data_IF_718150104771
#
_entry.id   IF_718150104771
#
_cell.length_a   1.000
_cell.length_b   1.000
_cell.length_c   1.000
_cell.angle_alpha   90.00
_cell.angle_beta   90.00
_cell.angle_gamma   90.00
#
_symmetry.space_group_name_H-M   'P 1'
#
loop_
_entity.id
_entity.type
_entity.pdbx_description
1 polymer ?
#
# COMPACT_ATOMS: atom_id res chain seq x y z
N UNK A 1 -0.93 -20.21 20.04
CA UNK A 1 -0.35 -19.21 19.23
C UNK A 1 0.59 -18.41 20.35
N UNK A 2 1.55 -17.84 20.08
CA UNK A 2 2.19 -16.86 20.49
C UNK A 2 2.37 -15.49 20.15
N UNK A 3 1.45 -14.35 20.63
CA UNK A 3 1.52 -13.08 20.26
C UNK A 3 2.75 -12.53 20.57
N UNK A 4 4.06 -13.23 21.67
CA UNK A 4 5.13 -12.40 21.69
C UNK A 4 6.01 -12.00 20.32
N UNK A 5 6.51 -10.87 20.14
CA UNK A 5 7.34 -10.43 19.28
C UNK A 5 8.90 -11.04 19.69
N UNK A 6 9.90 -11.17 18.72
CA UNK A 6 10.67 -11.89 18.73
C UNK A 6 11.60 -10.28 18.94
N UNK A 7 13.22 -10.21 19.56
CA UNK A 7 13.49 -9.34 19.30
C UNK A 7 14.11 -8.53 17.96
N UNK A 8 14.05 -9.03 16.85
CA UNK A 8 14.88 -8.86 16.01
C UNK A 8 13.08 -7.62 15.42
N UNK A 9 11.85 -8.09 15.24
CA UNK A 9 10.68 -7.81 15.19
C UNK A 9 10.19 -6.58 16.01
N UNK A 10 11.21 -6.39 17.34
CA UNK A 10 10.90 -5.64 18.27
C UNK A 10 11.54 -4.39 17.34
N UNK A 11 12.81 -4.77 17.12
CA UNK A 11 14.00 -3.64 16.66
C UNK A 11 13.50 -3.20 15.88
N UNK A 12 12.83 -3.56 14.69
CA UNK A 12 12.13 -2.84 13.29
C UNK A 12 11.38 -2.35 13.57
N UNK A 13 10.43 -2.60 14.43
CA UNK A 13 8.98 -1.70 14.65
C UNK A 13 9.53 -0.37 15.53
N UNK A 14 10.52 -0.33 16.41
CA UNK A 14 10.77 0.69 17.17
C UNK A 14 11.44 1.51 15.98
N UNK A 15 12.98 1.14 15.25
CA UNK A 15 13.51 1.83 14.03
C UNK A 15 12.12 2.30 13.16
N UNK A 16 11.15 1.92 13.27
CA UNK A 16 10.22 2.58 12.53
C UNK A 16 9.11 3.69 12.97
N UNK A 17 9.17 3.22 13.97
CA UNK A 17 8.47 4.42 14.61
C UNK A 17 9.25 5.20 15.05
N UNK A 18 10.95 5.45 15.40
CA UNK A 18 11.94 6.61 15.54
C UNK A 18 12.02 7.30 14.17
N UNK A 19 12.14 6.47 12.62
CA UNK A 19 11.84 7.23 11.93
C UNK A 19 10.52 8.31 11.33
N UNK A 20 9.52 7.51 11.89
CA UNK A 20 8.11 7.88 11.47
C UNK A 20 7.94 9.59 12.43
N UNK A 21 8.66 9.30 13.57
CA UNK A 21 8.32 10.48 15.05
C UNK A 21 9.50 11.10 14.34
N UNK A 22 10.63 11.21 13.85
CA UNK A 22 12.00 12.12 13.94
C UNK A 22 11.98 12.55 12.63
N UNK A 23 11.84 11.84 11.73
CA UNK A 23 12.15 12.72 10.03
C UNK A 23 10.98 12.78 9.65
N UNK A 24 9.47 12.08 9.58
CA UNK A 24 8.19 11.91 9.29
C UNK A 24 6.95 13.06 9.68
N UNK A 25 7.15 13.16 10.86
CA UNK A 25 6.28 13.83 11.43
C UNK A 25 6.43 15.80 11.30
N UNK A 26 7.75 15.86 11.16
CA UNK A 26 7.41 17.46 11.28
C UNK A 26 7.68 17.82 10.26
N UNK A 27 7.67 16.90 8.97
CA UNK A 27 7.34 17.97 7.57
C UNK A 27 5.70 17.40 6.93
N UNK A 28 4.72 16.82 7.90
CA UNK A 28 3.81 15.79 7.17
C UNK A 28 2.88 16.50 6.89
N UNK A 29 2.21 17.53 7.69
CA UNK A 29 1.03 18.35 7.27
C UNK A 29 1.73 19.61 5.70
N UNK A 30 2.99 20.08 5.79
CA UNK A 30 3.24 20.74 4.86
C UNK A 30 3.39 19.63 3.70
N UNK A 31 3.96 18.32 3.69
CA UNK A 31 3.45 17.30 2.72
C UNK A 31 2.68 17.26 2.18
N UNK A 32 1.15 16.98 3.08
CA UNK A 32 -0.45 16.65 2.16
C UNK A 32 -0.68 18.78 1.95
N UNK A 33 -0.41 19.65 2.70
CA UNK A 33 -1.18 20.77 2.07
C UNK A 33 -0.69 21.21 0.35
N UNK A 34 0.49 21.12 0.64
CA UNK A 34 1.59 21.49 -0.87
C UNK A 34 1.35 20.03 -2.09
N UNK A 35 0.72 18.98 -1.11
CA UNK A 35 0.60 17.77 -2.03
C UNK A 35 2.42 17.18 -2.49
N UNK A 36 3.32 17.45 -1.91
CA UNK A 36 4.28 17.16 -2.23
C UNK A 36 5.31 15.51 -1.63
N UNK A 37 5.92 15.28 -2.67
CA UNK A 37 6.11 13.67 -2.48
C UNK A 37 7.14 13.70 -2.12
N UNK A 38 7.47 12.45 -0.80
CA UNK A 38 8.62 12.82 0.21
C UNK A 38 9.62 11.79 -0.57
N UNK A 39 10.46 13.05 -1.36
CA UNK A 39 11.57 11.92 -2.17
C UNK A 39 12.79 11.66 -1.16
N UNK A 40 13.60 12.76 -0.22
CA UNK A 40 14.35 12.53 0.97
C UNK A 40 14.04 11.49 1.68
N UNK A 41 12.55 11.48 2.05
CA UNK A 41 11.96 10.21 3.19
C UNK A 41 12.09 9.26 2.48
N UNK A 42 11.98 8.83 1.21
CA UNK A 42 11.93 7.29 0.73
C UNK A 42 13.24 7.08 0.79
N UNK A 43 14.15 7.72 0.37
CA UNK A 43 15.43 7.78 -0.21
C UNK A 43 15.85 7.46 1.18
N UNK A 44 15.35 7.66 2.50
CA UNK A 44 16.13 7.17 3.67
C UNK A 44 15.71 5.94 4.22
N UNK A 45 14.16 5.58 3.87
CA UNK A 45 13.30 4.32 4.30
C UNK A 45 14.29 3.93 3.38
N UNK A 46 14.79 3.65 1.92
CA UNK A 46 15.84 2.48 0.92
C UNK A 46 17.37 2.72 2.24
N UNK A 47 17.78 3.44 2.22
CA UNK A 47 18.91 3.70 3.65
C UNK A 47 18.65 2.46 4.62
N UNK A 48 17.55 2.37 5.72
CA UNK A 48 17.05 1.59 6.19
C UNK A 48 16.79 -0.09 6.38
N UNK A 49 16.83 0.04 4.86
CA UNK A 49 16.08 -1.24 4.07
C UNK A 49 14.77 -1.70 3.61
N UNK A 50 14.38 -0.28 4.68
CA UNK A 50 12.70 -0.83 4.62
C UNK A 50 11.95 -0.56 3.10
N UNK A 51 12.40 -0.51 1.90
CA UNK A 51 12.19 -0.48 0.74
C UNK A 51 12.02 -1.94 -0.15
N UNK A 52 13.03 -2.96 0.58
CA UNK A 52 12.86 -4.01 0.00
C UNK A 52 13.20 -5.06 1.40
N UNK A 53 12.05 -4.63 2.51
CA UNK A 53 12.20 -5.61 3.45
C UNK A 53 11.94 -6.88 3.24
N UNK A 54 11.06 -7.59 2.53
CA UNK A 54 10.70 -9.04 2.52
C UNK A 54 11.35 -9.96 1.41
N UNK A 55 12.38 -9.20 0.47
CA UNK A 55 13.50 -9.43 -0.17
C UNK A 55 14.49 -10.31 0.12
N UNK A 56 14.84 -11.19 -0.87
CA UNK A 56 16.03 -11.79 -0.48
C UNK A 56 17.62 -10.94 -0.18
N UNK A 57 18.33 -11.48 0.44
CA UNK A 57 19.06 -10.92 1.18
C UNK A 57 20.43 -10.53 -0.49
N UNK A 58 20.32 -11.92 -1.10
CA UNK A 58 20.86 -12.19 -2.34
C UNK A 58 20.67 -10.93 -3.37
N UNK A 59 19.60 -10.31 -3.41
CA UNK A 59 19.31 -9.32 -4.16
C UNK A 59 18.68 -8.04 -3.46
N UNK A 60 19.83 -7.88 -2.18
CA UNK A 60 19.87 -6.79 -1.31
C UNK A 60 18.68 -5.94 -0.67
N UNK A 61 17.53 -6.91 -0.50
CA UNK A 61 16.43 -7.17 0.32
C UNK A 61 17.20 -7.23 1.87
N UNK A 62 16.37 -6.78 2.77
CA UNK A 62 16.23 -7.14 4.16
C UNK A 62 16.21 -8.75 4.82
N UNK A 63 15.60 -9.23 3.67
CA UNK A 63 15.31 -10.94 4.21
C UNK A 63 14.10 -11.27 5.34
N UNK A 64 13.49 -10.30 5.45
CA UNK A 64 12.72 -9.80 6.86
C UNK A 64 11.60 -10.80 6.92
N UNK A 65 10.71 -11.29 8.16
CA UNK A 65 9.12 -12.04 7.90
C UNK A 65 8.25 -10.99 7.51
N UNK A 66 7.24 -11.36 7.30
CA UNK A 66 6.15 -10.36 6.43
C UNK A 66 5.39 -9.68 8.31
N UNK A 67 5.56 -10.61 9.11
CA UNK A 67 5.21 -9.96 10.38
C UNK A 67 6.21 -8.80 10.70
N UNK A 68 7.32 -8.31 10.60
CA UNK A 68 8.45 -7.38 10.60
C UNK A 68 7.70 -6.53 9.75
N UNK A 69 7.58 -6.90 8.57
CA UNK A 69 6.96 -5.77 7.53
C UNK A 69 5.67 -5.14 8.05
N UNK A 70 4.45 -5.56 8.37
CA UNK A 70 3.58 -5.40 8.87
C UNK A 70 3.62 -4.33 10.31
N UNK A 71 4.46 -4.46 10.98
CA UNK A 71 4.73 -3.51 12.35
C UNK A 71 5.38 -2.49 11.75
N UNK A 72 6.29 -2.47 10.53
CA UNK A 72 7.03 -0.97 10.09
C UNK A 72 5.78 -0.28 9.61
N UNK A 73 5.31 -0.69 8.89
CA UNK A 73 3.81 -0.52 7.91
C UNK A 73 3.04 0.13 8.68
N UNK A 74 2.36 -0.72 10.60
CA UNK A 74 2.00 0.28 11.38
C UNK A 74 2.16 1.43 12.14
N UNK A 75 3.62 1.48 11.85
CA UNK A 75 4.57 2.92 12.58
C UNK A 75 4.57 3.94 12.03
N UNK A 76 5.08 3.86 10.53
CA UNK A 76 5.21 4.63 9.30
C UNK A 76 3.60 5.53 9.53
N UNK A 77 2.65 4.51 9.42
CA UNK A 77 1.73 4.65 8.91
C UNK A 77 0.59 5.64 9.64
N UNK A 78 0.77 5.41 11.10
CA UNK A 78 0.32 5.92 12.41
C UNK A 78 0.49 8.34 11.90
N UNK A 79 1.77 8.04 11.17
CA UNK A 79 2.45 9.18 11.00
C UNK A 79 2.21 9.76 9.74
N UNK A 80 2.39 8.91 8.41
CA UNK A 80 2.47 9.56 7.20
C UNK A 80 1.99 8.25 6.38
N UNK A 81 0.62 8.19 5.81
CA UNK A 81 0.13 7.10 5.16
C UNK A 81 0.15 7.25 3.43
N UNK A 82 0.77 8.46 3.07
CA UNK A 82 1.52 8.64 1.76
C UNK A 82 2.81 8.23 1.70
N UNK A 83 3.86 8.30 2.69
CA UNK A 83 5.05 7.57 2.37
C UNK A 83 5.04 6.02 2.95
N UNK A 84 3.75 5.26 3.95
CA UNK A 84 3.54 3.95 3.75
C UNK A 84 3.11 3.45 2.50
N UNK A 85 2.09 4.17 1.49
CA UNK A 85 2.17 3.28 0.34
C UNK A 85 2.90 3.61 -0.42
N UNK A 86 3.66 4.53 -0.98
CA UNK A 86 4.92 4.23 -1.29
C UNK A 86 5.81 2.77 -1.31
N UNK A 87 5.94 3.05 0.30
CA UNK A 87 6.69 1.59 0.74
C UNK A 87 5.98 0.60 0.07
N UNK A 88 4.59 0.26 0.70
CA UNK A 88 3.77 -1.08 0.24
C UNK A 88 3.74 -0.89 -1.22
N UNK A 89 3.62 -0.74 -1.81
CA UNK A 89 3.52 -0.83 -3.40
C UNK A 89 4.90 -1.35 -3.83
N UNK A 90 6.27 -0.69 -3.28
CA UNK A 90 7.09 -1.06 -4.00
C UNK A 90 7.68 -2.68 -3.19
N UNK A 91 7.58 -2.47 -1.80
CA UNK A 91 7.82 -4.33 -1.21
C UNK A 91 6.70 -5.21 -1.53
N UNK A 92 5.76 -5.02 -1.54
CA UNK A 92 3.92 -5.78 -1.72
C UNK A 92 3.86 -6.28 -2.86
N UNK A 93 3.87 -5.18 -3.85
CA UNK A 93 3.32 -5.50 -5.62
C UNK A 93 4.92 -5.56 -6.05
N UNK A 94 5.56 -4.76 -6.48
CA UNK A 94 6.51 -4.40 -7.44
C UNK A 94 7.81 -5.47 -7.05
N UNK A 95 8.55 -5.24 -5.61
CA UNK A 95 9.33 -6.55 -5.30
C UNK A 95 9.44 -8.01 -5.25
N UNK A 96 8.15 -7.98 -4.43
CA UNK A 96 7.46 -9.68 -4.35
C UNK A 96 7.43 -10.22 -5.88
N UNK A 97 6.42 -9.58 -6.97
CA UNK A 97 6.19 -9.98 -7.92
C UNK A 97 7.19 -10.41 -8.60
N UNK A 98 7.98 -9.31 -9.05
CA UNK A 98 9.73 -9.51 -9.48
C UNK A 98 10.33 -10.83 -8.65
N UNK A 99 10.51 -11.08 -7.59
CA UNK A 99 11.07 -11.87 -6.72
C UNK A 99 10.48 -13.12 -7.18
N UNK A 100 8.98 -13.10 -6.92
CA UNK A 100 8.60 -14.73 -7.27
C UNK A 100 8.07 -15.27 -8.46
N UNK A 101 8.25 -14.60 -9.57
CA UNK A 101 7.82 -14.48 -10.87
C UNK A 101 8.79 -14.14 -12.10
N UNK A 102 9.74 -13.72 -11.54
CA UNK A 102 11.34 -12.89 -12.89
C UNK A 102 11.95 -13.99 -12.89
N UNK A 103 12.43 -13.61 -13.97
CA UNK A 103 13.45 -14.44 -13.95
C UNK A 103 14.59 -14.04 -13.22
N UNK A 104 16.59 -14.50 -13.88
CA UNK A 104 17.49 -14.19 -13.15
C UNK A 104 17.82 -12.92 -13.24
N UNK A 105 17.90 -12.97 -14.83
CA UNK A 105 18.14 -11.56 -15.18
C UNK A 105 17.43 -10.53 -15.17
N UNK A 106 15.36 -10.27 -15.21
CA UNK A 106 15.34 -9.41 -14.77
C UNK A 106 15.32 -9.05 -12.98
N UNK A 107 15.31 -10.31 -12.59
CA UNK A 107 16.09 -9.90 -11.16
C UNK A 107 17.14 -9.06 -10.46
N UNK A 108 17.98 -9.00 -11.41
CA UNK A 108 18.89 -8.88 -11.18
C UNK A 108 18.90 -7.43 -11.46
N UNK A 109 18.48 -7.05 -13.01
CA UNK A 109 18.43 -5.73 -13.58
C UNK A 109 17.49 -4.97 -12.95
N UNK A 110 16.54 -5.30 -12.17
CA UNK A 110 15.24 -4.57 -11.66
C UNK A 110 15.01 -4.78 -10.14
N UNK A 111 15.09 -6.23 -9.82
CA UNK A 111 14.97 -6.26 -7.97
C UNK A 111 15.76 -5.74 -7.61
N UNK A 112 16.89 -5.87 -7.73
CA UNK A 112 18.37 -5.21 -6.87
C UNK A 112 17.90 -3.98 -6.44
N UNK A 113 18.17 -3.15 -7.59
CA UNK A 113 18.02 -1.28 -7.50
C UNK A 113 16.61 -1.15 -6.69
N UNK A 114 15.43 -1.95 -7.04
CA UNK A 114 14.03 -1.55 -6.24
C UNK A 114 14.00 -2.01 -4.49
N UNK A 115 15.18 -3.50 -4.13
CA UNK A 115 14.94 -3.89 -3.13
C UNK A 115 16.04 -2.68 -2.36
N UNK A 116 16.94 -2.46 -2.96
CA UNK A 116 17.64 -1.41 -1.49
C UNK A 116 17.35 -0.01 -1.86
N UNK A 117 15.96 0.07 -2.55
CA UNK A 117 15.46 1.92 -2.70
C UNK A 117 16.31 3.00 -3.56
N UNK A 118 17.46 2.09 -4.48
CA UNK A 118 17.56 3.54 -5.35
C UNK A 118 16.94 3.66 -6.48
N UNK A 119 16.10 2.51 -6.81
CA UNK A 119 14.68 3.01 -7.71
C UNK A 119 13.26 2.76 -6.87
N UNK A 120 12.22 3.06 -7.45
CA UNK A 120 10.97 2.82 -7.12
C UNK A 120 10.28 1.86 -8.25
N UNK A 121 9.46 1.47 -7.50
CA UNK A 121 8.35 0.66 -8.50
C UNK A 121 6.83 1.44 -8.53
N UNK A 122 6.44 1.15 -9.49
CA UNK A 122 4.72 1.03 -9.91
C UNK A 122 4.03 -0.24 -10.25
N UNK A 123 2.70 -0.68 -9.96
CA UNK A 123 2.15 -1.53 -10.03
C UNK A 123 0.98 -0.86 -11.19
N UNK A 124 1.14 -1.30 -12.39
CA UNK A 124 0.32 -0.64 -12.98
C UNK A 124 -0.94 -1.80 -13.70
N UNK A 125 -2.24 -1.90 -13.36
CA UNK A 125 -3.02 -2.64 -13.59
C UNK A 125 -4.42 -1.51 -14.15
N UNK A 126 -4.86 -0.91 -13.31
CA UNK A 126 -5.89 -0.26 -13.25
C UNK A 126 -6.12 0.46 -14.01
N UNK A 127 -7.15 0.83 -15.26
CA UNK A 127 -8.10 1.74 -16.37
C UNK A 127 -8.86 2.45 -15.93
N UNK A 128 -9.33 3.45 -16.86
CA UNK A 128 -10.61 4.46 -16.62
C UNK A 128 -11.88 3.45 -16.54
N UNK A 129 -11.91 2.46 -17.15
CA UNK A 129 -12.68 1.83 -16.91
C UNK A 129 -12.85 0.36 -16.07
N UNK A 130 -11.30 -0.21 -16.23
CA UNK A 130 -11.17 -1.02 -15.43
C UNK A 130 -11.36 -1.42 -14.23
N UNK A 131 -11.69 -1.26 -13.15
CA UNK A 131 -11.36 -0.98 -11.84
C UNK A 131 -10.93 -2.56 -10.99
N UNK A 132 -12.47 -2.23 -10.78
CA UNK A 132 -13.32 -3.75 -9.66
C UNK A 132 -12.99 -4.94 -10.65
N UNK A 133 -13.72 -4.41 -11.85
CA UNK A 133 -13.58 -5.47 -13.34
C UNK A 133 -12.08 -5.61 -13.74
N UNK A 134 -10.69 -5.99 -13.30
CA UNK A 134 -9.78 -5.94 -13.69
C UNK A 134 -9.77 -6.89 -15.21
N UNK A 135 -10.53 -7.80 -15.27
CA UNK A 135 -10.61 -8.40 -16.76
C UNK A 135 -11.02 -7.46 -17.88
N UNK A 136 -11.45 -6.65 -17.86
CA UNK A 136 -12.13 -5.64 -19.07
C UNK A 136 -11.29 -4.76 -19.24
N UNK A 137 -10.02 -5.35 -18.73
CA UNK A 137 -8.60 -4.10 -19.58
C UNK A 137 -8.93 -3.81 -21.07
N UNK A 138 -8.37 -2.95 -21.48
CA UNK A 138 -8.14 -2.34 -22.92
C UNK A 138 -6.93 -1.88 -23.52
N UNK A 139 -5.89 -2.42 -22.27
CA UNK A 139 -4.37 -1.34 -22.73
C UNK A 139 -3.58 -2.89 -23.38
N UNK A 140 -3.50 -2.53 -24.67
CA UNK A 140 -2.93 -3.85 -25.27
C UNK A 140 -1.25 -3.85 -25.44
N UNK A 141 -0.90 -5.31 -25.77
CA UNK A 141 0.42 -5.17 -26.00
C UNK A 141 0.60 -6.16 -27.55
N UNK A 142 0.44 -5.73 -28.45
CA UNK A 142 0.78 -6.51 -29.69
C UNK A 142 2.20 -7.18 -30.05
N UNK A 143 2.35 -8.47 -29.81
CA UNK A 143 3.94 -9.26 -30.51
C UNK A 143 4.23 -8.94 -31.65
N UNK A 144 5.23 -8.90 -31.84
CA UNK A 144 5.78 -7.99 -32.97
C UNK A 144 7.65 -9.09 -33.30
N UNK A 145 7.33 -9.77 -32.66
CA UNK A 145 8.60 -10.88 -32.77
C UNK A 145 9.32 -10.83 -31.57
N UNK A 146 10.52 -10.10 -31.58
CA UNK A 146 11.37 -9.17 -30.77
C UNK A 146 11.09 -8.47 -29.54
N UNK A 147 9.83 -7.94 -29.62
CA UNK A 147 8.74 -6.64 -28.86
C UNK A 147 7.96 -6.75 -28.74
N UNK A 148 7.05 -6.39 -27.81
CA UNK A 148 5.74 -6.12 -27.76
C UNK A 148 5.52 -4.42 -27.88
N UNK A 149 4.51 -4.51 -29.00
CA UNK A 149 3.93 -2.58 -29.01
C UNK A 149 2.43 -2.35 -27.80
N UNK A 150 3.38 -1.66 -27.04
CA UNK A 150 2.47 -1.01 -25.82
C UNK A 150 1.55 -0.21 -26.18
N UNK A 151 0.40 -0.04 -26.43
CA UNK A 151 -0.60 0.73 -26.09
C UNK A 151 -1.69 0.96 -25.62
N UNK A 152 -2.47 1.79 -24.77
CA UNK A 152 -3.47 2.28 -23.91
C UNK A 152 -3.08 3.05 -22.51
N UNK A 153 -4.14 3.21 -21.86
CA UNK A 153 -3.57 4.58 -20.43
C UNK A 153 -4.29 3.24 -19.06
N UNK A 154 -2.97 3.25 -18.27
CA UNK A 154 -3.34 3.26 -16.71
C UNK A 154 -4.12 4.36 -16.01
N UNK A 155 -4.73 4.41 -14.90
CA UNK A 155 -5.83 5.25 -14.09
C UNK A 155 -4.88 4.92 -12.64
N UNK A 156 -4.85 5.81 -11.53
CA UNK A 156 -4.37 6.01 -10.69
C UNK A 156 -3.22 5.03 -10.34
N UNK A 157 -2.11 4.91 -10.36
CA UNK A 157 -0.93 4.52 -10.38
C UNK A 157 0.01 5.61 -9.37
N UNK A 158 0.18 4.93 -8.21
CA UNK A 158 1.06 5.48 -7.58
C UNK A 158 1.92 5.37 -7.72
N UNK A 159 3.23 5.92 -7.11
CA UNK A 159 3.90 6.25 -7.90
C UNK A 159 4.88 6.20 -9.13
N UNK A 160 3.14 7.06 -9.76
CA UNK A 160 3.16 7.04 -11.07
C UNK A 160 4.65 7.92 -11.98
N UNK A 161 4.97 9.50 -11.00
CA UNK A 161 6.23 10.29 -11.92
C UNK A 161 7.27 9.47 -11.24
N UNK A 162 7.18 9.12 -10.10
CA UNK A 162 8.65 8.58 -8.99
C UNK A 162 9.54 7.67 -9.35
N UNK A 163 8.53 6.57 -9.66
CA UNK A 163 9.02 5.29 -10.28
C UNK A 163 10.02 5.27 -11.14
N UNK A 164 10.81 4.37 -11.68
CA UNK A 164 11.99 3.90 -12.47
C UNK A 164 11.40 2.78 -13.35
N UNK A 165 10.65 2.22 -12.84
CA UNK A 165 10.14 0.57 -13.23
C UNK A 165 8.35 0.65 -12.71
N UNK A 166 8.01 -0.06 -13.81
CA UNK A 166 6.64 -0.07 -13.92
C UNK A 166 6.14 -1.72 -13.93
N UNK A 167 5.71 -1.94 -13.45
CA UNK A 167 4.90 -3.72 -13.69
C UNK A 167 3.97 -3.45 -14.32
N UNK A 168 3.64 -3.40 -15.63
CA UNK A 168 2.37 -3.26 -16.58
C UNK A 168 1.47 -4.26 -16.99
N UNK A 169 0.12 -4.71 -16.29
CA UNK A 169 -0.52 -5.49 -17.30
C UNK A 169 -1.39 -4.99 -18.50
N UNK A 170 -1.40 -5.89 -19.59
CA UNK A 170 -1.97 -5.62 -20.43
C UNK A 170 -2.68 -6.84 -21.62
N UNK A 171 -3.15 -6.48 -22.37
CA UNK A 171 -4.36 -7.67 -23.28
C UNK A 171 -3.13 -7.98 -24.38
N UNK A 172 -2.58 -9.08 -24.96
CA UNK A 172 -2.10 -9.90 -26.19
C UNK A 172 -3.30 -10.70 -26.95
N UNK A 173 -3.84 -10.85 -26.18
CA UNK A 173 -4.86 -11.95 -27.01
C UNK A 173 -6.15 -11.58 -26.33
N UNK A 174 -7.43 -10.84 -27.14
CA UNK A 174 -8.74 -10.08 -26.09
C UNK A 174 -9.76 -11.47 -26.36
N UNK A 175 -9.53 -12.36 -27.36
CA UNK A 175 -10.30 -14.14 -27.53
C UNK A 175 -9.94 -14.61 -26.79
N UNK A 176 -9.00 -14.82 -26.15
CA UNK A 176 -8.59 -15.30 -24.70
C UNK A 176 -9.13 -14.81 -23.53
N UNK A 177 -9.63 -13.68 -23.27
CA UNK A 177 -10.25 -13.43 -21.87
C UNK A 177 -8.94 -12.98 -21.05
N UNK A 178 -8.81 -13.53 -20.07
CA UNK A 178 -8.42 -13.24 -18.73
C UNK A 178 -6.88 -14.34 -19.18
N UNK A 179 -6.87 -15.62 -19.98
CA UNK A 179 -5.55 -15.87 -20.47
C UNK A 179 -5.05 -15.69 -21.37
N UNK A 180 -5.75 -14.03 -21.98
CA UNK A 180 -4.64 -13.49 -22.99
C UNK A 180 -4.16 -11.97 -22.43
N UNK A 181 -3.89 -11.88 -20.80
CA UNK A 181 -3.15 -10.81 -20.36
C UNK A 181 -1.87 -11.10 -19.90
N UNK A 182 -0.97 -10.37 -20.01
CA UNK A 182 0.30 -10.49 -19.52
C UNK A 182 0.95 -9.50 -19.19
N UNK A 183 1.99 -9.72 -18.09
CA UNK A 183 2.53 -8.40 -17.08
C UNK A 183 3.97 -8.26 -18.08
N UNK A 184 4.26 -6.88 -17.67
CA UNK A 184 5.84 -6.25 -18.52
C UNK A 184 6.51 -5.39 -17.59
N UNK A 185 7.54 -5.42 -17.64
CA UNK A 185 8.52 -4.88 -16.94
C UNK A 185 8.77 -3.40 -18.22
N UNK A 186 8.21 -2.40 -17.92
CA UNK A 186 8.70 -0.90 -18.33
C UNK A 186 9.09 -0.21 -17.79
N UNK A 187 10.22 0.88 -18.03
CA UNK A 187 11.31 1.25 -17.79
C UNK A 187 10.76 2.84 -17.80
N UNK A 188 11.14 3.90 -17.12
CA UNK A 188 10.86 5.43 -17.18
C UNK A 188 11.70 5.60 -18.18
N UNK A 189 11.12 6.63 -19.71
CA UNK A 189 11.63 6.85 -21.05
C UNK A 189 12.12 6.27 -21.67
N UNK A 190 11.21 5.27 -21.79
CA UNK A 190 10.99 4.17 -22.90
C UNK A 190 10.06 5.34 -23.88
N UNK A 191 10.46 5.26 -25.51
CA UNK A 191 9.77 6.55 -26.29
C UNK A 191 8.29 6.02 -26.10
N UNK A 192 7.48 6.81 -26.30
CA UNK A 192 5.97 6.91 -26.30
C UNK A 192 5.56 6.75 -24.88
N UNK A 193 6.22 6.39 -23.64
CA UNK A 193 5.52 6.34 -22.78
C UNK A 193 5.40 7.88 -22.21
N UNK A 194 4.49 8.10 -21.30
CA UNK A 194 4.05 9.37 -20.57
C UNK A 194 3.57 9.25 -19.25
N UNK A 195 4.09 9.96 -18.97
CA UNK A 195 3.48 10.45 -17.27
C UNK A 195 2.44 11.54 -17.79
N UNK A 196 1.34 11.29 -17.26
CA UNK A 196 0.12 12.05 -17.31
C UNK A 196 -0.32 12.88 -16.18
N UNK A 197 -1.55 13.79 -16.32
CA UNK A 197 -1.76 14.16 -15.15
C UNK A 197 -1.82 13.43 -13.44
N UNK A 198 -1.07 14.65 -12.91
CA UNK A 198 -1.26 14.18 -11.21
C UNK A 198 -2.54 14.29 -10.26
N UNK A 199 -3.12 13.26 -9.84
CA UNK A 199 -4.31 12.97 -9.48
C UNK A 199 -4.67 14.14 -8.45
N UNK A 200 -5.85 15.12 -7.91
CA UNK A 200 -5.61 16.05 -6.71
C UNK A 200 -6.55 15.32 -6.19
N UNK A 201 -6.40 14.26 -5.04
CA UNK A 201 -6.95 13.53 -3.99
C UNK A 201 -7.66 14.08 -2.51
N UNK A 202 -8.63 13.29 -2.02
CA UNK A 202 -9.07 14.00 -0.69
C UNK A 202 -7.73 13.83 0.10
N UNK A 203 -6.90 12.81 0.23
CA UNK A 203 -6.41 11.99 1.05
C UNK A 203 -5.16 11.50 0.53
N UNK A 204 -4.10 11.08 1.04
CA UNK A 204 -2.54 10.80 1.09
C UNK A 204 -2.19 11.58 0.11
N UNK A 205 -2.29 12.19 -0.12
CA UNK A 205 -1.89 13.46 -0.54
C UNK A 205 -0.57 13.96 -1.07
N UNK A 206 0.42 13.60 -0.21
CA UNK A 206 1.75 13.84 -0.48
C UNK A 206 2.49 12.39 -1.31
N UNK A 207 1.19 11.05 -1.35
CA UNK A 207 1.53 9.80 -2.29
C UNK A 207 1.37 10.72 -4.12
N UNK A 208 2.44 10.21 -4.83
CA UNK A 208 2.02 10.48 -6.04
C UNK A 208 1.46 9.66 -6.99
N UNK A 209 0.78 10.01 -7.54
CA UNK A 209 -0.18 8.95 -8.25
C UNK A 209 -1.07 10.34 -9.63
N UNK A 210 -0.57 8.79 -10.71
CA UNK A 210 -0.81 9.73 -12.30
C UNK A 210 -1.30 8.63 -12.98
N UNK A 211 -2.26 9.35 -13.78
CA UNK A 211 -2.33 8.73 -15.22
C UNK A 211 -1.24 8.55 -16.23
N UNK A 212 -1.18 6.69 -16.92
CA UNK A 212 0.28 6.80 -17.71
C UNK A 212 -0.54 6.08 -18.84
N UNK A 213 0.03 7.04 -20.00
CA UNK A 213 -0.06 6.59 -21.22
C UNK A 213 0.85 6.44 -22.04
N UNK A 214 0.42 5.13 -23.03
CA UNK A 214 1.09 4.76 -23.50
C UNK A 214 0.84 4.17 -25.08
N UNK A 215 1.83 4.91 -25.73
CA UNK A 215 1.67 5.55 -27.35
C UNK A 215 2.82 4.53 -27.83
N UNK A 216 2.45 3.77 -28.21
CA UNK A 216 3.54 2.69 -29.39
C UNK A 216 5.21 2.28 -28.88
N UNK A 217 4.77 2.16 -27.27
CA UNK A 217 5.94 1.44 -26.51
C UNK A 217 6.39 0.22 -26.88
N UNK A 218 7.18 0.40 -27.03
CA UNK A 218 8.62 -0.99 -27.37
C UNK A 218 8.80 -1.56 -26.19
N UNK A 219 8.17 -2.62 -26.01
CA UNK A 219 8.29 -3.07 -24.95
C UNK A 219 9.50 -4.30 -25.28
N UNK A 220 10.76 -4.79 -24.62
CA UNK A 220 11.48 -5.61 -25.23
C UNK A 220 11.05 -7.13 -24.89
N UNK A 221 10.88 -7.68 -25.25
CA UNK A 221 10.67 -9.75 -25.33
C UNK A 221 11.16 -10.31 -23.94
N UNK A 222 11.61 -10.06 -23.79
CA UNK A 222 12.68 -10.33 -22.37
C UNK A 222 12.13 -9.52 -21.17
N UNK A 223 11.33 -8.40 -20.87
CA UNK A 223 10.68 -7.94 -20.37
C UNK A 223 9.52 -8.45 -19.94
N UNK A 224 8.48 -9.41 -20.52
CA UNK A 224 7.15 -9.78 -20.05
C UNK A 224 7.94 -11.05 -18.82
N UNK A 225 7.00 -10.71 -18.10
CA UNK A 225 7.18 -11.63 -16.33
C UNK A 225 6.36 -12.79 -17.41
N UNK A 226 6.58 -13.94 -16.69
CA UNK A 226 6.53 -15.28 -16.57
C UNK A 226 6.16 -15.98 -18.24
N UNK A 227 5.36 -16.77 -18.22
CA UNK A 227 4.87 -17.37 -19.49
C UNK A 227 3.64 -16.77 -20.00
N UNK A 228 3.15 -16.83 -21.32
CA UNK A 228 2.51 -16.37 -22.30
C UNK A 228 0.77 -16.58 -21.26
N UNK A 229 0.02 -15.55 -21.43
CA UNK A 229 -1.10 -15.60 -20.40
C UNK A 229 -0.89 -15.79 -18.99
N UNK A 230 0.12 -15.31 -18.15
CA UNK A 230 0.38 -15.83 -17.00
C UNK A 230 0.04 -14.21 -16.02
N UNK A 231 -0.25 -13.35 -17.19
CA UNK A 231 0.07 -11.94 -16.02
C UNK A 231 -1.40 -11.51 -15.73
N UNK A 232 -3.00 -12.16 -15.49
CA UNK A 232 -3.77 -11.96 -14.70
C UNK A 232 -3.44 -12.85 -13.25
N UNK A 233 -3.00 -14.27 -13.81
CA UNK A 233 -2.75 -14.72 -12.24
C UNK A 233 -1.43 -13.99 -11.74
N UNK A 234 -0.73 -13.53 -11.99
CA UNK A 234 0.54 -12.96 -11.73
C UNK A 234 -0.19 -11.35 -10.54
N UNK A 235 -1.30 -10.62 -11.36
CA UNK A 235 -1.69 -9.45 -10.82
C UNK A 235 -2.11 -9.85 -9.65
N UNK A 236 -3.41 -10.89 -9.80
CA UNK A 236 -4.25 -11.79 -8.86
C UNK A 236 -3.31 -12.02 -7.42
N UNK A 237 -2.13 -12.67 -7.57
CA UNK A 237 -1.23 -13.63 -6.80
C UNK A 237 -0.50 -12.57 -5.91
N UNK A 238 -0.21 -11.06 -6.82
CA UNK A 238 0.71 -9.77 -6.13
C UNK A 238 -0.38 -9.03 -5.56
N UNK A 239 -1.40 -8.88 -5.86
CA UNK A 239 -2.36 -8.25 -4.98
C UNK A 239 -3.14 -8.93 -3.70
N UNK A 240 -2.80 -10.29 -3.36
CA UNK A 240 -3.31 -10.87 -2.28
C UNK A 240 -2.43 -10.60 -1.33
N UNK A 241 -0.59 -10.51 -1.36
CA UNK A 241 0.14 -9.94 -0.65
C UNK A 241 -0.14 -8.53 -0.34
N UNK A 242 -0.67 -7.48 -1.10
CA UNK A 242 -1.30 -6.37 -1.01
C UNK A 242 -1.91 -5.62 -0.17
N UNK A 243 -3.29 -6.79 -0.19
CA UNK A 243 -3.99 -6.86 0.92
C UNK A 243 -3.38 -6.85 2.59
N UNK A 244 -2.60 -7.49 2.63
CA UNK A 244 -1.29 -7.04 4.23
C UNK A 244 -1.15 -6.32 4.25
N UNK A 245 -0.81 -5.71 2.97
CA UNK A 245 0.20 -4.28 3.60
C UNK A 245 -0.75 -3.17 3.61
N UNK A 246 -1.93 -2.93 2.80
CA UNK A 246 -3.27 -2.21 3.15
C UNK A 246 -3.84 -2.49 4.30
N UNK A 247 -4.26 -2.99 4.68
CA UNK A 247 -4.41 -3.51 6.39
C UNK A 247 -3.82 -3.16 7.16
N UNK A 248 -2.55 -3.01 7.41
CA UNK A 248 -1.35 -2.78 7.81
C UNK A 248 -1.83 -0.89 7.63
N UNK A 249 -1.62 -0.39 6.54
CA UNK A 249 -1.49 0.98 6.64
C UNK A 249 -3.16 1.41 7.24
N UNK A 250 -4.01 0.60 7.03
CA UNK A 250 -5.20 0.95 7.67
C UNK A 250 -5.32 1.02 9.62
N UNK A 251 -4.46 -0.36 9.70
CA UNK A 251 -4.13 -0.70 11.15
C UNK A 251 -3.18 1.06 11.87
N UNK A 252 -2.46 1.36 11.18
CA UNK A 252 -1.62 2.15 11.35
C UNK A 252 -1.99 3.65 11.18
N UNK A 253 -3.48 4.34 10.54
CA UNK A 253 -3.86 5.25 10.51
C UNK A 253 -4.80 5.06 11.43
N UNK A 254 -5.72 4.14 12.22
CA UNK A 254 -6.50 4.23 12.72
C UNK A 254 -5.65 4.28 14.48
N UNK A 255 -4.66 3.21 14.34
CA UNK A 255 -3.72 3.85 15.77
C UNK A 255 -3.30 5.12 15.93
N UNK A 256 -2.78 5.65 15.02
CA UNK A 256 -2.22 7.19 14.79
C UNK A 256 -3.48 8.17 15.75
N UNK A 257 -4.45 8.01 14.90
CA UNK A 257 -5.60 8.54 15.22
C UNK A 257 -6.54 8.72 16.68
N UNK A 258 -6.29 7.68 16.85
CA UNK A 258 -6.62 6.93 18.32
C UNK A 258 -5.70 7.78 19.68
N UNK A 259 -4.25 7.41 19.22
CA UNK A 259 -3.08 7.76 20.02
C UNK A 259 -3.19 9.46 20.15
N UNK A 260 -3.97 10.10 19.38
CA UNK A 260 -3.84 11.55 19.07
C UNK A 260 -4.98 11.76 19.88
N UNK A 261 -6.06 11.43 19.86
CA UNK A 261 -7.12 11.46 20.68
C UNK A 261 -7.30 11.33 21.95
N UNK A 262 -7.02 10.27 22.29
CA UNK A 262 -6.05 10.13 23.76
C UNK A 262 -5.70 10.67 24.26
N UNK A 263 -4.30 11.54 23.84
CA UNK A 263 -3.61 12.53 24.32
C UNK A 263 -4.24 13.60 24.42
N UNK A 264 -4.79 14.12 23.44
CA UNK A 264 -5.94 15.47 23.90
C UNK A 264 -7.05 15.81 24.63
N UNK A 265 -7.29 14.25 24.94
CA UNK A 265 -8.41 14.39 25.87
C UNK A 265 -8.01 13.82 27.52
N UNK A 266 -6.79 13.61 27.55
CA UNK A 266 -6.11 14.34 28.64
C UNK A 266 -6.09 15.65 29.03
N UNK A 267 -5.59 16.96 28.23
CA UNK A 267 -5.12 17.62 28.17
C UNK A 267 -6.09 18.76 28.13
N UNK A 268 -7.26 18.51 26.91
CA UNK A 268 -8.55 18.98 26.97
C UNK A 268 -9.37 19.22 28.07
N UNK A 269 -9.75 20.27 28.39
CA UNK A 269 -10.68 20.52 29.58
C UNK A 269 -12.44 21.06 29.09
N UNK A 270 -13.66 20.75 29.81
CA UNK A 270 -14.81 20.78 29.51
C UNK A 270 -15.40 20.54 30.52
N UNK A 271 -16.15 21.63 31.09
CA UNK A 271 -16.98 21.11 32.22
C UNK A 271 -16.86 21.28 33.31
N UNK A 272 -15.33 21.97 34.09
CA UNK A 272 -14.63 21.81 35.10
C UNK A 272 -13.40 20.52 35.04
N UNK A 273 -13.49 19.63 34.47
CA UNK A 273 -12.72 18.54 34.15
C UNK A 273 -11.94 18.21 32.66
N UNK A 274 -11.00 17.19 32.84
CA UNK A 274 -10.87 16.78 31.32
C UNK A 274 -11.56 15.82 30.51
N UNK A 275 -11.67 16.41 29.19
CA UNK A 275 -12.29 15.78 28.75
C UNK A 275 -12.50 14.22 29.04
N UNK A 276 -11.55 13.30 28.99
CA UNK A 276 -11.41 12.25 29.03
C UNK A 276 -12.30 11.60 30.21
N UNK A 277 -12.40 12.75 31.29
CA UNK A 277 -13.39 11.68 32.53
C UNK A 277 -14.45 12.21 32.22
N UNK A 278 -15.14 12.37 31.16
CA UNK A 278 -16.60 12.06 31.08
C UNK A 278 -16.86 10.71 29.71
N UNK A 279 -17.62 10.25 30.89
CA UNK A 279 -18.03 8.85 30.15
C UNK A 279 -18.54 8.71 28.96
N UNK A 280 -19.18 9.22 28.36
CA UNK A 280 -19.27 9.43 26.94
C UNK A 280 -17.85 9.63 26.35
N UNK A 281 -17.60 9.94 26.26
CA UNK A 281 -15.94 10.11 25.93
C UNK A 281 -14.79 9.16 26.05
N UNK A 282 -14.55 8.56 27.22
CA UNK A 282 -14.13 7.43 27.65
C UNK A 282 -14.86 6.43 27.21
N UNK A 283 -15.69 6.18 27.33
CA UNK A 283 -16.34 5.01 26.06
C UNK A 283 -16.20 4.76 24.65
N UNK A 284 -15.74 6.20 24.20
CA UNK A 284 -15.64 6.11 22.69
C UNK A 284 -13.61 5.68 22.76
N UNK A 285 -13.53 5.87 23.19
CA UNK A 285 -11.85 5.42 23.43
C UNK A 285 -11.45 3.61 23.93
N UNK A 286 -12.74 3.56 24.46
CA UNK A 286 -12.53 1.84 24.96
C UNK A 286 -12.36 0.94 24.16
N UNK A 287 -13.86 1.73 22.89
CA UNK A 287 -14.24 0.72 22.11
C UNK A 287 -13.19 1.15 20.52
N UNK A 288 -12.74 2.62 20.67
CA UNK A 288 -11.80 2.33 19.73
C UNK A 288 -10.20 1.58 19.90
N UNK A 289 -9.82 1.40 21.16
CA UNK A 289 -8.87 0.45 21.24
C UNK A 289 -9.02 -0.94 21.22
N UNK A 290 -10.54 -0.90 21.10
CA UNK A 290 -10.87 -2.90 21.58
C UNK A 290 -10.77 -2.63 19.83
N UNK A 291 -11.39 -2.08 18.92
CA UNK A 291 -11.45 -2.28 17.26
C UNK A 291 -10.05 -2.24 17.11
N UNK A 292 -9.17 -1.48 17.29
CA UNK A 292 -8.18 -1.58 16.42
C UNK A 292 -6.83 -2.87 16.80
N UNK A 293 -7.61 -3.14 18.50
CA UNK A 293 -6.32 -4.46 18.92
C UNK A 293 -6.85 -5.79 17.86
N UNK A 294 -8.28 -5.69 17.77
CA UNK A 294 -9.17 -6.41 17.17
C UNK A 294 -8.78 -6.92 15.75
N UNK A 295 -8.60 -5.61 15.08
CA UNK A 295 -8.18 -5.28 13.48
C UNK A 295 -6.12 -5.64 13.70
N UNK A 296 -5.54 -5.68 14.79
CA UNK A 296 -4.58 -6.05 14.88
C UNK A 296 -4.48 -7.08 14.90
N UNK A 297 -4.70 -8.25 15.75
CA UNK A 297 -4.80 -9.48 15.60
C UNK A 297 -5.03 -10.31 14.25
N UNK A 298 -6.24 -9.36 13.30
CA UNK A 298 -6.59 -9.92 12.18
C UNK A 298 -5.26 -9.99 11.29
N UNK A 299 -4.54 -8.53 11.16
CA UNK A 299 -3.72 -8.26 10.24
C UNK A 299 -2.61 -8.92 10.38
N UNK A 300 -2.32 -9.80 12.02
CA UNK A 300 -1.08 -10.59 12.27
C UNK A 300 -1.13 -11.94 11.86
N UNK A 301 -2.47 -12.78 11.99
CA UNK A 301 -2.78 -13.62 11.59
C UNK A 301 -2.82 -13.78 10.05
N UNK A 302 -3.17 -12.31 9.14
CA UNK A 302 -2.84 -13.45 7.77
C UNK A 302 -1.31 -12.42 7.62
N UNK A 303 -0.41 -11.97 8.27
CA UNK A 303 1.18 -12.12 8.07
C UNK A 303 2.15 -13.67 8.07
N UNK A 304 1.35 -14.16 9.02
CA UNK A 304 1.67 -15.26 10.30
C UNK A 304 1.32 -16.44 9.13
N UNK A 305 0.17 -16.17 8.23
CA UNK A 305 -0.18 -17.70 7.53
C UNK A 305 0.47 -17.39 6.57
N UNK A 306 1.13 -16.42 5.62
CA UNK A 306 1.98 -15.92 4.77
C UNK A 306 3.35 -16.13 4.74
N UNK A 307 3.73 -16.10 6.20
CA UNK A 307 5.01 -16.51 6.17
C UNK A 307 5.28 -18.09 6.95
N UNK A 308 3.81 -19.07 7.20
CA UNK A 308 4.01 -20.30 7.49
C UNK A 308 3.91 -20.80 6.21
N UNK A 309 3.94 -19.85 4.85
CA UNK A 309 3.56 -21.02 3.38
C UNK A 309 2.03 -21.34 3.26
N UNK A 310 1.13 -20.87 4.06
CA UNK A 310 -0.46 -21.40 3.71
C UNK A 310 -1.13 -20.19 3.29
N UNK A 311 -2.28 -20.60 2.30
CA UNK A 311 -2.90 -19.75 1.51
C UNK A 311 -3.58 -19.00 2.38
N UNK A 312 -2.98 -17.67 2.32
CA UNK A 312 -3.58 -16.43 2.95
C UNK A 312 -4.84 -15.56 2.50
N UNK A 313 -5.32 -15.97 1.11
CA UNK A 313 -5.93 -14.84 0.65
C UNK A 313 -7.04 -14.85 1.65
N UNK A 314 -7.97 -15.64 2.10
CA UNK A 314 -9.48 -15.31 2.98
C UNK A 314 -8.59 -14.55 4.06
N UNK A 315 -7.70 -14.95 5.26
CA UNK A 315 -7.16 -14.15 5.96
C UNK A 315 -7.01 -12.28 5.71
N UNK A 316 -6.19 -12.13 5.07
CA UNK A 316 -5.65 -11.03 3.80
C UNK A 316 -7.07 -9.93 3.38
N UNK A 317 -8.07 -11.13 3.02
CA UNK A 317 -9.16 -9.88 2.68
C UNK A 317 -9.96 -10.02 4.25
N UNK A 318 -10.11 -10.53 5.04
CA UNK A 318 -10.97 -10.10 6.25
C UNK A 318 -10.16 -8.64 7.29
N UNK A 319 -8.92 -9.46 6.76
CA UNK A 319 -8.11 -8.34 7.80
C UNK A 319 -7.66 -6.99 7.10
N UNK A 320 -8.05 -6.62 5.50
CA UNK A 320 -8.34 -5.56 5.11
C UNK A 320 -9.50 -4.94 5.19
N UNK A 321 -10.60 -5.60 4.88
CA UNK A 321 -12.36 -5.04 4.86
C UNK A 321 -12.33 -4.57 6.80
N UNK A 322 -11.88 -5.65 7.54
CA UNK A 322 -11.51 -4.97 9.12
C UNK A 322 -11.09 -3.81 9.28
N UNK A 323 -9.85 -3.59 8.63
CA UNK A 323 -8.84 -2.38 9.42
C UNK A 323 -9.71 -1.56 8.84
N UNK A 324 -9.72 -1.99 7.44
CA UNK A 324 -9.90 -0.01 6.70
C UNK A 324 -11.30 0.40 7.21
N UNK A 325 -12.01 -0.60 7.40
CA UNK A 325 -13.54 -0.06 8.23
C UNK A 325 -13.20 0.49 9.53
N UNK A 326 -12.33 0.10 10.66
CA UNK A 326 -11.87 0.45 11.51
C UNK A 326 -11.25 1.48 11.77
N UNK A 327 -10.26 1.80 10.47
CA UNK A 327 -9.48 3.11 10.47
C UNK A 327 -10.66 4.36 9.67
N UNK A 328 -11.45 3.92 9.23
CA UNK A 328 -12.42 4.64 9.06
C UNK A 328 -13.42 5.45 10.50
N UNK A 329 -13.95 4.31 11.11
CA UNK A 329 -14.55 4.52 12.28
C UNK A 329 -14.06 5.11 13.18
N UNK A 330 -12.77 4.74 13.71
CA UNK A 330 -11.45 5.65 14.70
C UNK A 330 -11.34 6.88 14.10
N UNK A 331 -10.93 7.33 12.90
CA UNK A 331 -10.44 8.98 12.42
C UNK A 331 -12.03 9.57 12.73
N UNK A 332 -12.87 9.39 12.28
CA UNK A 332 -13.68 10.18 12.25
C UNK A 332 -14.02 10.53 13.66
N UNK A 333 -14.11 9.04 14.36
CA UNK A 333 -14.28 9.54 16.20
C UNK A 333 -13.37 10.40 16.90
N UNK A 334 -12.17 10.08 16.29
CA UNK A 334 -10.66 11.19 16.63
C UNK A 334 -11.16 12.66 16.30
N UNK A 335 -11.76 13.02 15.22
CA UNK A 335 -11.96 14.18 14.54
C UNK A 335 -13.02 14.76 15.28
N UNK A 336 -14.17 13.55 16.14
CA UNK A 336 -15.34 14.34 16.57
C UNK A 336 -14.71 14.51 18.60
N UNK A 337 -13.98 14.25 18.95
CA UNK A 337 -13.40 14.16 20.18
C UNK A 337 -12.41 15.01 20.26
N UNK A 338 -11.66 15.77 19.28
CA UNK A 338 -11.40 16.94 19.56
C UNK A 338 -12.27 18.37 19.29
N UNK A 339 -12.97 18.00 18.39
CA UNK A 339 -14.02 19.24 18.62
C UNK A 339 -13.84 20.31 17.50
N UNK A 340 -13.80 21.32 17.54
CA UNK A 340 -13.63 22.16 16.63
C UNK A 340 -12.24 22.39 16.25
N UNK A 341 -11.24 21.62 16.94
CA UNK A 341 -10.05 21.97 16.67
C UNK A 341 -9.51 20.87 15.65
N UNK A 342 -10.46 19.56 15.73
CA UNK A 342 -10.54 18.28 14.40
C UNK A 342 -10.88 18.30 13.79
N UNK A 343 -11.14 20.01 13.05
CA UNK A 343 -11.43 20.38 12.03
C UNK A 343 -10.39 21.17 11.08
N UNK A 344 -9.81 21.47 12.26
CA UNK A 344 -8.68 22.39 11.69
C UNK A 344 -7.37 21.64 10.91
N UNK A 345 -6.91 21.90 9.72
CA UNK A 345 -5.86 21.53 9.10
C UNK A 345 -4.46 21.20 10.21
N UNK A 346 -4.02 22.59 11.04
CA UNK A 346 -3.19 22.43 12.29
C UNK A 346 -3.26 20.81 12.75
N UNK A 347 -4.41 20.32 12.71
CA UNK A 347 -4.48 19.08 14.09
C UNK A 347 -4.42 18.01 12.86
N UNK A 348 -3.72 16.87 13.06
CA UNK A 348 -3.36 16.00 12.49
C UNK A 348 -4.53 14.98 11.84
N UNK A 349 -5.64 14.65 12.95
CA UNK A 349 -6.63 13.90 12.86
C UNK A 349 -7.54 14.42 11.65
N UNK A 350 -8.14 15.41 11.33
CA UNK A 350 -8.08 15.46 10.13
C UNK A 350 -8.00 14.85 8.99
N UNK A 351 -6.71 15.12 9.00
CA UNK A 351 -5.64 14.04 7.74
C UNK A 351 -5.81 13.03 7.46
N UNK A 352 -5.39 12.12 9.22
CA UNK A 352 -5.87 10.89 9.09
C UNK A 352 -7.06 10.54 8.74
N UNK A 353 -8.18 11.16 8.85
CA UNK A 353 -9.71 10.84 8.30
C UNK A 353 -9.51 10.75 7.00
N UNK A 354 -9.38 11.78 6.37
CA UNK A 354 -8.91 12.12 4.91
C UNK A 354 -8.02 10.85 4.27
N UNK A 355 -7.29 10.50 4.28
CA UNK A 355 -6.32 9.39 4.81
C UNK A 355 -7.01 7.82 4.75
N UNK A 356 -7.58 7.67 5.62
CA UNK A 356 -8.15 6.32 5.98
C UNK A 356 -8.90 5.77 5.14
N UNK A 357 -9.44 7.24 3.51
CA UNK A 357 -10.81 6.50 3.20
C UNK A 357 -10.83 5.45 2.00
N UNK A 358 -9.02 6.05 1.29
CA UNK A 358 -8.34 5.36 0.45
C UNK A 358 -8.75 3.70 0.54
N UNK A 359 -8.35 3.19 2.11
CA UNK A 359 -7.80 2.05 2.38
C UNK A 359 -9.23 1.22 2.34
N UNK A 360 -10.38 1.73 1.85
CA UNK A 360 -11.53 0.84 1.70
C UNK A 360 -11.78 0.64 -0.07
N UNK A 361 -10.72 1.55 -0.72
CA UNK A 361 -11.52 1.28 -2.09
C UNK A 361 -10.08 0.78 -2.93
N UNK A 362 -8.52 0.84 -2.81
CA UNK A 362 -8.07 0.38 -3.73
C UNK A 362 -6.88 -0.91 -3.34
N UNK A 363 -6.43 -1.08 -3.78
CA UNK A 363 -6.02 -3.04 -3.78
C UNK A 363 -7.43 -3.74 -3.57
N UNK A 364 -8.25 -3.36 -4.03
CA UNK A 364 -9.73 -4.19 -4.28
C UNK A 364 -10.39 -3.79 -3.35
N UNK A 365 -11.77 -2.81 -3.27
CA UNK A 365 -13.07 -2.06 -2.65
C UNK A 365 -13.53 -3.15 -1.78
N UNK A 366 -13.71 -2.72 -0.65
CA UNK A 366 -14.50 -3.24 0.42
C UNK A 366 -15.62 -4.60 -0.11
N UNK A 367 -16.16 -4.63 -1.10
CA UNK A 367 -16.96 -5.10 -1.87
C UNK A 367 -15.88 -6.49 -2.55
N UNK A 368 -15.04 -6.44 -3.20
CA UNK A 368 -14.15 -7.06 -3.63
C UNK A 368 -13.74 -7.99 -2.30
N UNK A 369 -13.16 -7.53 -1.22
CA UNK A 369 -12.85 -8.37 0.06
C UNK A 369 -14.47 -9.00 0.19
N UNK A 370 -15.45 -8.62 0.38
CA UNK A 370 -16.95 -9.41 0.50
C UNK A 370 -16.84 -10.30 -0.38
N UNK A 371 -16.34 -10.53 -1.69
CA UNK A 371 -16.43 -11.47 -2.77
C UNK A 371 -15.51 -12.45 -2.24
N UNK A 372 -14.70 -12.42 -2.45
CA UNK A 372 -13.62 -13.32 -2.15
C UNK A 372 -13.24 -13.67 -0.74
N UNK A 373 -13.62 -13.15 0.39
CA UNK A 373 -14.43 -13.98 1.30
C UNK A 373 -15.44 -15.09 1.51
N UNK A 374 -16.63 -14.35 0.72
CA UNK A 374 -17.46 -15.12 0.53
C UNK A 374 -17.20 -16.40 -0.42
N UNK A 375 -16.49 -16.46 -1.38
CA UNK A 375 -15.83 -17.69 -2.29
C UNK A 375 -15.28 -18.68 -0.87
N UNK A 376 -14.40 -17.96 -0.71
CA UNK A 376 -13.40 -18.82 0.20
C UNK A 376 -14.33 -19.80 1.11
N UNK A 377 -15.06 -19.09 2.25
CA UNK A 377 -16.17 -19.73 2.83
C UNK A 377 -17.27 -20.71 2.78
N UNK A 378 -17.52 -20.74 0.94
CA UNK A 378 -18.34 -21.54 -0.06
C UNK A 378 -17.78 -23.06 -0.51
N UNK A 379 -16.72 -22.58 -0.41
CA UNK A 379 -15.71 -24.27 -0.72
C UNK A 379 -15.45 -24.72 0.63
#
# INVERSE_FOLDING_TARGET
MNFELSEEQIAVKEAARDFAQNVLKPGVIERDNLQKFPVEEIRQLGELGFMGMMVDTKYGGGGMDTLSYVLAMEEISKIDASVSVCMSVNNSLVCWGLEKFGNEEQKQKYLVPLASGQKIGAFCLSEPEAGSDATSQRTTAIDKGDYYLLNGTKNWITNGSSASIYLVIAQTNVEAGHKGINAFIVEKGMEGFIVGAKEDKLGIRGSDTHTLLFNDVKVPKENRIGEDGFGFKFAMKTLSGGRIGIASQALGIASGAYELALAYSKERKAFGKEIYKHQAIAFKLADMATEIEAARLLVWKAALDKDSGKNYDLSGAMAKLYASKVAMETTVEAVQIHGGYGFVKEYHVERLMRDAKITQIYEGTSEIQKIVISRAISE
#
